data_IF_692831169446
#
_entry.id   IF_692831169446
#
_cell.length_a   1.000
_cell.length_b   1.000
_cell.length_c   1.000
_cell.angle_alpha   90.00
_cell.angle_beta   90.00
_cell.angle_gamma   90.00
#
_symmetry.space_group_name_H-M   'P 1'
#
loop_
_entity.id
_entity.type
_entity.pdbx_description
1 polymer ?
#
# COMPACT_ATOMS: atom_id res chain seq x y z
N UNK A 1 -5.88 16.63 15.62
CA UNK A 1 -5.01 16.53 16.05
C UNK A 1 -3.37 16.99 14.79
N UNK A 2 -2.65 17.36 15.37
CA UNK A 2 -1.37 17.36 14.29
C UNK A 2 -0.82 16.09 14.40
N UNK A 3 -0.12 15.54 13.15
CA UNK A 3 0.89 14.37 12.77
C UNK A 3 1.98 14.29 14.18
N UNK A 4 2.31 15.61 14.36
CA UNK A 4 3.48 15.44 15.40
C UNK A 4 2.94 15.15 16.75
N UNK A 5 2.23 15.94 16.88
CA UNK A 5 1.36 15.80 18.35
C UNK A 5 0.94 14.38 18.43
N UNK A 6 0.53 12.97 17.76
CA UNK A 6 -0.18 12.10 17.86
C UNK A 6 1.43 11.45 17.60
N UNK A 7 2.70 11.33 17.43
CA UNK A 7 3.86 10.88 17.63
C UNK A 7 3.91 11.32 18.89
N UNK A 8 4.10 12.31 19.23
CA UNK A 8 4.89 12.43 20.83
C UNK A 8 3.45 11.85 21.66
N UNK A 9 2.90 11.37 21.68
CA UNK A 9 1.46 10.59 22.82
C UNK A 9 2.13 8.94 22.68
N UNK A 10 2.50 8.73 21.39
CA UNK A 10 3.05 7.12 21.19
C UNK A 10 4.29 7.36 21.90
N UNK A 11 5.10 8.68 21.30
CA UNK A 11 6.81 8.35 22.48
C UNK A 11 6.28 8.23 23.95
N UNK A 12 5.40 9.04 24.55
CA UNK A 12 5.49 9.33 25.77
C UNK A 12 4.15 7.96 26.23
N UNK A 13 3.71 6.79 25.34
CA UNK A 13 3.14 5.43 25.79
C UNK A 13 1.86 5.89 26.35
N UNK A 14 1.01 7.00 25.77
CA UNK A 14 0.06 7.78 26.32
C UNK A 14 -1.20 6.16 25.30
N UNK A 15 -1.82 5.73 25.88
CA UNK A 15 -3.17 5.12 25.04
C UNK A 15 -3.82 5.60 24.12
N UNK A 16 -3.73 7.31 24.21
CA UNK A 16 -4.64 8.46 23.75
C UNK A 16 -4.18 8.32 22.03
N UNK A 17 -3.16 8.24 21.71
CA UNK A 17 -2.51 8.14 20.28
C UNK A 17 -3.02 7.08 19.79
N UNK A 18 -3.24 5.94 20.32
CA UNK A 18 -4.31 4.90 19.53
C UNK A 18 -5.52 5.53 18.99
N UNK A 19 -6.65 6.28 20.17
CA UNK A 19 -8.17 7.02 20.14
C UNK A 19 -7.46 7.75 18.77
N UNK A 20 -6.68 8.93 19.21
CA UNK A 20 -6.58 9.78 18.18
C UNK A 20 -5.80 9.73 16.67
N UNK A 21 -5.40 8.64 16.20
CA UNK A 21 -4.69 7.75 15.42
C UNK A 21 -6.43 7.43 14.81
N UNK A 22 -6.77 6.76 15.14
CA UNK A 22 -8.23 6.06 14.87
C UNK A 22 -9.03 7.05 14.04
N UNK A 23 -9.47 8.20 14.84
CA UNK A 23 -10.51 9.46 14.29
C UNK A 23 -9.62 10.44 13.37
N UNK A 24 -8.50 10.37 13.10
CA UNK A 24 -7.63 10.75 11.81
C UNK A 24 -7.51 10.32 10.95
N UNK A 25 -7.41 8.48 11.15
CA UNK A 25 -7.07 7.82 9.89
C UNK A 25 -7.57 6.76 9.56
N UNK A 26 -8.39 6.47 10.53
CA UNK A 26 -9.41 4.73 10.60
C UNK A 26 -10.26 5.13 9.54
N UNK A 27 -11.29 5.84 8.90
CA UNK A 27 -11.98 6.15 7.49
C UNK A 27 -10.89 5.57 6.60
N UNK A 28 -9.54 6.20 6.50
CA UNK A 28 -8.75 5.79 5.50
C UNK A 28 -8.00 4.36 5.73
N UNK A 29 -7.87 4.11 6.42
CA UNK A 29 -7.16 2.63 7.03
C UNK A 29 -8.54 1.67 6.58
N UNK A 30 -9.57 1.43 6.96
CA UNK A 30 -10.32 0.97 6.99
C UNK A 30 -10.69 0.84 5.08
N UNK A 31 -10.67 1.79 4.63
CA UNK A 31 -11.01 2.06 2.96
C UNK A 31 -9.82 1.46 2.31
N UNK A 32 -8.23 1.44 3.00
CA UNK A 32 -7.58 0.43 2.13
C UNK A 32 -7.67 -1.02 2.42
N UNK A 33 -7.92 -1.20 3.93
CA UNK A 33 -7.58 -2.95 4.26
C UNK A 33 -9.17 -2.91 3.19
N UNK A 34 -10.23 -2.68 3.33
CA UNK A 34 -11.79 -3.31 2.18
C UNK A 34 -10.98 -3.25 1.25
N UNK A 35 -10.12 -2.34 0.27
CA UNK A 35 -9.86 -2.86 -1.18
C UNK A 35 -9.31 -3.67 -1.24
N UNK A 36 -8.70 -4.69 -0.27
CA UNK A 36 -7.47 -6.38 -0.31
C UNK A 36 -8.77 -6.99 0.36
N UNK A 37 -9.20 -7.08 1.38
CA UNK A 37 -9.93 -7.98 1.44
C UNK A 37 -10.88 -8.22 1.54
N UNK A 38 -12.32 -7.52 1.16
CA UNK A 38 -13.74 -7.81 0.80
C UNK A 38 -14.31 -8.42 1.97
N UNK A 39 -13.97 -8.75 3.06
CA UNK A 39 -14.68 -9.36 4.47
C UNK A 39 -14.57 -8.30 5.36
N UNK A 40 -15.42 -8.04 6.31
CA UNK A 40 -15.65 -7.16 7.10
C UNK A 40 -14.71 -7.22 8.82
N UNK A 41 -15.12 -8.61 9.11
CA UNK A 41 -14.44 -9.18 10.22
C UNK A 41 -12.77 -9.28 9.92
N UNK A 42 -12.57 -9.46 8.31
CA UNK A 42 -11.05 -9.68 8.52
C UNK A 42 -10.52 -8.08 8.02
N UNK A 43 -11.16 -7.01 7.51
CA UNK A 43 -10.42 -5.56 7.19
C UNK A 43 -10.59 -4.83 8.82
N UNK A 44 -11.45 -5.24 10.09
CA UNK A 44 -11.58 -4.29 10.78
C UNK A 44 -10.52 -4.76 11.34
N UNK A 45 -9.99 -6.64 11.99
CA UNK A 45 -8.82 -6.71 12.60
C UNK A 45 -7.88 -6.36 12.07
N UNK A 46 -7.68 -6.14 10.33
CA UNK A 46 -6.44 -5.27 9.89
C UNK A 46 -6.31 -3.63 10.33
N UNK A 47 -6.94 -3.28 10.62
CA UNK A 47 -6.97 -2.23 10.88
C UNK A 47 -6.59 -2.19 12.23
N UNK A 48 -7.24 -2.69 13.41
CA UNK A 48 -6.47 -3.10 14.81
C UNK A 48 -5.32 -3.76 14.72
N UNK A 49 -4.72 -4.42 13.89
CA UNK A 49 -3.84 -4.99 13.85
C UNK A 49 -2.54 -3.80 13.77
N UNK A 50 -3.06 -2.81 12.79
CA UNK A 50 -2.11 -1.54 12.61
C UNK A 50 -2.02 -0.75 13.43
N UNK A 51 -3.41 -0.45 14.61
CA UNK A 51 -2.79 -0.08 15.57
C UNK A 51 -1.84 -0.68 16.64
N UNK A 52 -2.05 -1.83 16.75
CA UNK A 52 -1.10 -2.53 17.53
C UNK A 52 0.72 -2.72 16.92
N UNK A 53 0.47 -2.72 15.66
CA UNK A 53 1.83 -2.91 15.32
C UNK A 53 2.33 -1.21 15.65
N UNK A 54 1.75 -0.37 15.29
CA UNK A 54 2.10 0.86 15.31
C UNK A 54 2.59 1.22 17.07
N UNK A 55 2.03 1.13 17.93
CA UNK A 55 2.42 1.04 18.93
C UNK A 55 3.49 0.46 19.52
N UNK A 56 3.79 -0.95 19.03
CA UNK A 56 4.72 -1.38 19.07
C UNK A 56 6.25 -1.03 18.15
N UNK A 57 5.83 0.06 17.19
CA UNK A 57 7.64 0.42 16.27
C UNK A 57 7.52 1.64 16.49
N UNK A 58 6.51 2.28 17.44
CA UNK A 58 6.95 3.92 18.11
C UNK A 58 7.12 4.23 19.46
N UNK A 59 8.05 4.21 19.85
CA UNK A 59 8.86 4.54 19.45
C UNK A 59 9.75 2.81 19.31
N UNK A 60 11.24 3.38 18.24
CA UNK A 60 11.71 4.46 17.89
C UNK A 60 11.69 4.65 16.94
N UNK A 61 10.36 4.55 15.90
CA UNK A 61 10.70 4.72 14.37
C UNK A 61 9.80 6.09 14.67
N UNK A 62 9.98 7.11 13.83
CA UNK A 62 9.23 8.42 13.61
C UNK A 62 8.78 8.67 12.29
N UNK A 63 7.36 8.42 11.75
CA UNK A 63 7.18 8.50 10.75
C UNK A 63 7.19 10.44 10.47
N UNK A 64 7.17 10.71 8.60
CA UNK A 64 7.45 11.88 8.77
C UNK A 64 5.81 12.04 8.22
N UNK A 65 4.70 11.07 7.74
CA UNK A 65 3.84 11.42 7.08
C UNK A 65 2.92 10.07 7.98
N UNK A 66 2.11 10.39 8.96
CA UNK A 66 1.48 9.23 9.70
C UNK A 66 -0.12 8.78 8.89
N UNK A 67 -0.54 9.32 7.66
CA UNK A 67 -0.88 9.22 6.55
C UNK A 67 -0.23 8.03 5.45
N UNK A 68 0.69 8.15 5.47
CA UNK A 68 1.82 7.36 4.37
C UNK A 68 2.26 6.13 5.19
N UNK A 69 2.66 6.58 6.47
CA UNK A 69 2.89 5.38 7.13
C UNK A 69 1.72 3.96 7.59
N UNK A 70 0.56 4.64 7.96
CA UNK A 70 -0.73 3.87 8.70
C UNK A 70 -1.16 2.88 6.80
N UNK A 71 -1.32 4.18 6.07
CA UNK A 71 -1.56 3.18 4.43
C UNK A 71 -0.70 1.82 3.99
N UNK A 72 0.66 2.23 4.16
CA UNK A 72 1.77 1.00 4.04
C UNK A 72 0.91 -0.12 4.60
N UNK A 73 1.36 0.50 6.27
CA UNK A 73 1.31 -0.69 7.22
C UNK A 73 -0.05 -1.49 7.08
N UNK A 74 -0.91 -0.85 7.05
CA UNK A 74 -2.68 -0.82 6.68
C UNK A 74 -2.60 -2.42 5.56
N UNK A 75 -2.09 -1.64 4.25
CA UNK A 75 -1.79 -2.74 2.97
C UNK A 75 -0.84 -3.71 3.65
N UNK A 76 0.26 -3.67 4.14
CA UNK A 76 1.06 -4.78 4.28
C UNK A 76 0.21 -5.74 5.45
N UNK A 77 -0.40 -5.55 6.01
CA UNK A 77 -0.54 -6.62 7.03
C UNK A 77 -2.44 -6.97 6.25
N UNK A 78 -2.97 -5.81 5.78
CA UNK A 78 -4.02 -6.95 4.36
C UNK A 78 -3.37 -7.68 3.89
N UNK A 79 -2.44 -7.68 2.95
CA UNK A 79 -2.44 -8.60 2.04
C UNK A 79 -1.66 -9.86 2.69
N UNK A 80 -1.06 -9.77 3.36
CA UNK A 80 -0.38 -10.77 4.61
C UNK A 80 -1.56 -11.94 5.16
N UNK A 81 -2.47 -11.02 5.08
CA UNK A 81 -4.02 -11.98 5.95
C UNK A 81 -4.71 -12.33 4.68
N UNK A 82 -4.42 -11.94 3.93
CA UNK A 82 -5.42 -12.46 2.13
C UNK A 82 -4.43 -13.28 1.97
N UNK A 83 -2.70 -13.72 1.97
CA UNK A 83 -1.73 -14.58 1.62
C UNK A 83 -2.21 -15.77 2.43
N UNK A 84 -2.44 -15.42 3.79
CA UNK A 84 -2.97 -16.43 5.05
C UNK A 84 -4.06 -17.18 3.94
N UNK A 85 -4.87 -16.62 3.89
CA UNK A 85 -6.50 -16.97 3.83
C UNK A 85 -6.41 -18.03 2.45
N UNK A 86 -5.74 -17.50 1.43
CA UNK A 86 -5.28 -18.32 -0.01
C UNK A 86 -4.52 -18.91 0.08
N UNK A 87 -3.95 -19.34 1.04
CA UNK A 87 -2.70 -20.46 1.11
C UNK A 87 -3.57 -21.62 1.89
N UNK A 88 -4.39 -21.35 2.77
CA UNK A 88 -5.54 -22.15 2.95
C UNK A 88 -6.69 -22.51 1.95
N UNK A 89 -6.74 -22.29 0.58
CA UNK A 89 -7.75 -22.26 0.12
C UNK A 89 -7.10 -22.54 -1.39
N UNK A 90 -6.08 -23.09 -1.37
CA UNK A 90 -5.13 -23.54 -2.69
C UNK A 90 -5.77 -22.41 -4.55
N UNK A 91 -5.57 -21.14 -4.43
CA UNK A 91 -5.72 -20.41 -5.45
C UNK A 91 -4.80 -19.23 -5.57
N UNK A 92 -4.13 -18.73 -6.53
CA UNK A 92 -3.10 -17.51 -6.48
C UNK A 92 -4.22 -16.78 -6.52
N UNK A 93 -4.35 -15.92 -5.33
CA UNK A 93 -5.34 -14.69 -4.99
C UNK A 93 -4.92 -13.57 -5.84
N UNK A 94 -5.94 -12.47 -6.59
CA UNK A 94 -5.22 -11.87 -7.74
C UNK A 94 -4.19 -10.81 -7.11
N UNK A 95 -4.70 -10.24 -5.90
CA UNK A 95 -3.80 -9.31 -5.22
C UNK A 95 -2.23 -9.82 -5.36
N UNK A 96 -2.16 -10.99 -4.80
CA UNK A 96 -0.75 -11.61 -4.94
C UNK A 96 -0.36 -12.18 -6.47
N UNK A 97 -0.77 -12.27 -7.25
CA UNK A 97 -0.45 -11.87 -8.58
C UNK A 97 -0.31 -10.44 -8.78
N UNK A 98 -1.03 -9.57 -8.72
CA UNK A 98 -0.77 -7.89 -8.97
C UNK A 98 0.49 -7.91 -7.71
N UNK A 99 0.89 -8.04 -6.53
CA UNK A 99 2.26 -7.98 -6.18
C UNK A 99 3.54 -8.29 -6.88
N UNK A 100 3.50 -9.89 -7.33
CA UNK A 100 4.05 -10.62 -7.52
C UNK A 100 4.57 -9.67 -9.21
N UNK A 101 4.05 -9.31 -9.81
CA UNK A 101 3.63 -8.51 -11.06
C UNK A 101 4.43 -7.34 -10.88
N UNK A 102 4.26 -6.86 -9.51
CA UNK A 102 4.85 -5.43 -9.31
C UNK A 102 6.53 -5.93 -8.33
N UNK A 103 6.77 -6.74 -7.78
CA UNK A 103 7.91 -7.42 -7.58
C UNK A 103 8.96 -7.13 -8.77
N UNK A 104 8.81 -7.42 -9.82
CA UNK A 104 9.58 -7.34 -10.78
C UNK A 104 10.25 -5.64 -11.32
N UNK A 105 9.29 -5.19 -10.80
CA UNK A 105 9.89 -3.82 -10.97
C UNK A 105 10.64 -2.95 -9.49
N UNK A 106 10.68 -3.72 -8.22
CA UNK A 106 11.22 -3.62 -7.46
C UNK A 106 12.35 -3.95 -6.77
N UNK A 107 13.45 -3.43 -5.99
CA UNK A 107 14.87 -4.03 -5.66
C UNK A 107 14.20 -5.26 -4.91
N UNK A 108 14.87 -6.64 -4.97
CA UNK A 108 14.83 -7.67 -3.82
C UNK A 108 15.55 -6.94 -2.75
N UNK A 109 14.91 -7.05 -1.73
CA UNK A 109 15.70 -6.69 -0.32
C UNK A 109 14.80 -5.69 0.21
N UNK A 110 13.69 -5.03 -0.44
CA UNK A 110 13.10 -3.49 0.09
C UNK A 110 12.45 -4.10 0.98
N UNK A 111 12.84 -3.50 2.41
CA UNK A 111 12.08 -3.54 3.77
C UNK A 111 11.89 -2.22 4.15
N UNK A 112 10.28 -1.81 4.40
CA UNK A 112 10.08 -0.84 5.15
C UNK A 112 10.82 0.13 6.36
N UNK A 113 11.87 -1.20 6.88
CA UNK A 113 12.54 -1.02 7.87
C UNK A 113 13.37 0.14 7.43
N UNK A 114 14.74 0.13 6.38
CA UNK A 114 15.66 1.18 6.09
C UNK A 114 14.92 2.48 6.02
N UNK A 115 15.59 3.76 6.40
CA UNK A 115 14.87 4.63 6.65
C UNK A 115 14.86 5.71 5.42
N UNK A 116 16.00 5.53 5.40
CA UNK A 116 17.10 6.96 4.02
C UNK A 116 16.21 6.27 2.34
N UNK A 117 16.70 5.34 2.23
CA UNK A 117 16.66 4.86 0.81
C UNK A 117 15.31 4.85 0.35
N UNK A 118 14.55 4.36 1.47
CA UNK A 118 13.22 4.19 1.10
C UNK A 118 12.03 5.28 0.95
N UNK A 119 12.88 6.57 1.33
CA UNK A 119 12.32 7.88 1.07
C UNK A 119 12.41 8.23 -0.03
N UNK A 120 13.85 8.24 -0.66
CA UNK A 120 13.78 8.26 -2.13
C UNK A 120 13.29 7.67 -3.30
N UNK A 121 13.03 6.22 -3.20
CA UNK A 121 12.15 5.63 -3.74
C UNK A 121 10.91 5.72 -3.78
N UNK A 122 10.10 6.07 -2.52
CA UNK A 122 8.53 6.69 -2.16
C UNK A 122 8.51 7.40 -3.15
N UNK A 123 9.40 8.68 -3.38
CA UNK A 123 8.72 9.61 -3.64
C UNK A 123 9.42 10.00 -5.00
N UNK A 124 10.10 8.93 -5.58
CA UNK A 124 10.66 9.02 -7.01
C UNK A 124 9.56 8.08 -7.43
N UNK A 125 8.70 7.44 -7.30
CA UNK A 125 7.83 6.58 -7.07
C UNK A 125 5.90 7.57 -7.32
N UNK A 126 6.12 8.53 -6.27
CA UNK A 126 4.95 9.43 -5.85
C UNK A 126 5.20 10.14 -7.62
N UNK A 127 6.58 10.82 -7.64
CA UNK A 127 7.06 11.72 -8.63
C UNK A 127 6.42 10.72 -10.22
N UNK A 128 7.09 10.01 -10.49
CA UNK A 128 6.55 9.41 -11.36
C UNK A 128 5.23 8.93 -12.12
N UNK A 129 4.57 8.46 -10.82
CA UNK A 129 3.02 8.28 -10.57
C UNK A 129 2.27 9.56 -11.10
N UNK A 130 2.55 11.10 -10.07
CA UNK A 130 2.20 12.06 -10.84
C UNK A 130 2.32 12.70 -12.41
N UNK A 131 3.53 12.15 -13.31
CA UNK A 131 4.06 12.45 -14.28
C UNK A 131 3.16 11.43 -14.95
N UNK A 132 2.34 10.78 -14.96
CA UNK A 132 1.31 9.84 -15.92
C UNK A 132 0.10 10.40 -15.92
N UNK A 133 -0.35 10.10 -17.03
CA UNK A 133 -1.76 10.84 -17.58
C UNK A 133 -2.53 10.01 -16.52
N UNK A 134 -3.76 10.62 -15.94
CA UNK A 134 -4.76 10.51 -14.85
C UNK A 134 -4.85 9.08 -15.16
N UNK A 135 -5.66 8.57 -16.01
CA UNK A 135 -6.36 6.72 -16.63
C UNK A 135 -5.47 6.05 -16.24
N UNK A 136 -4.19 6.21 -16.52
CA UNK A 136 -3.06 4.92 -16.37
C UNK A 136 -2.99 5.07 -14.95
N UNK A 137 -2.42 6.39 -14.14
CA UNK A 137 -2.29 6.12 -12.89
C UNK A 137 -3.21 5.89 -12.03
N UNK A 138 -4.82 5.88 -12.18
CA UNK A 138 -5.45 5.46 -12.02
C UNK A 138 -5.88 3.70 -12.14
N UNK A 139 -5.57 3.35 -13.11
CA UNK A 139 -5.53 2.00 -13.63
C UNK A 139 -4.53 1.10 -12.74
N UNK A 140 -3.36 1.86 -12.51
CA UNK A 140 -1.88 1.58 -11.75
C UNK A 140 -2.12 1.49 -10.36
N UNK A 141 -3.09 2.52 -10.04
CA UNK A 141 -3.20 2.30 -8.69
C UNK A 141 -4.06 1.30 -8.13
N UNK A 142 -5.70 1.13 -8.74
CA UNK A 142 -6.35 0.31 -8.56
C UNK A 142 -5.91 -1.47 -8.93
N UNK A 143 -4.92 -1.69 -9.74
CA UNK A 143 -4.49 -2.76 -9.69
C UNK A 143 -3.71 -2.94 -8.67
N UNK A 144 -2.11 -2.46 -8.49
CA UNK A 144 -1.50 -2.06 -7.68
C UNK A 144 -1.20 -2.08 -6.31
N UNK A 145 -2.08 -0.68 -5.78
CA UNK A 145 -2.68 -0.52 -4.01
C UNK A 145 -3.69 -1.35 -3.76
N UNK A 146 -5.07 -1.10 -4.41
CA UNK A 146 -6.20 -1.64 -3.96
C UNK A 146 -5.73 -3.36 -4.36
N UNK A 147 -4.93 -3.97 -5.55
CA UNK A 147 -5.11 -5.17 -5.88
C UNK A 147 -6.81 -5.59 -6.87
N UNK A 148 -7.34 -5.02 -7.23
CA UNK A 148 -8.31 -5.28 -8.02
C UNK A 148 -8.13 -6.12 -9.05
N UNK A 149 -9.05 -7.19 -9.21
CA UNK A 149 -8.97 -8.08 -10.42
C UNK A 149 -8.98 -7.32 -12.19
N UNK A 150 -8.25 -8.05 -12.95
CA UNK A 150 -8.12 -7.56 -14.40
C UNK A 150 -9.44 -7.27 -15.23
N UNK A 151 -9.93 -7.94 -14.44
CA UNK A 151 -11.59 -8.26 -15.30
C UNK A 151 -12.27 -6.79 -14.57
N UNK A 152 -12.05 -6.76 -13.30
CA UNK A 152 -13.17 -5.66 -12.73
C UNK A 152 -12.38 -4.10 -13.17
N UNK A 153 -11.18 -3.99 -13.18
CA UNK A 153 -10.40 -3.02 -13.75
C UNK A 153 -10.85 -2.68 -15.50
N UNK A 154 -11.20 -3.70 -16.58
CA UNK A 154 -11.62 -3.61 -17.59
C UNK A 154 -12.96 -2.96 -17.68
N UNK A 155 -13.68 -3.47 -16.83
CA UNK A 155 -15.49 -3.24 -16.54
C UNK A 155 -15.61 -1.56 -16.12
N UNK A 156 -14.23 -1.34 -14.85
CA UNK A 156 -14.37 -0.37 -14.35
C UNK A 156 -13.97 0.99 -15.09
N UNK A 157 -13.26 0.54 -16.13
CA UNK A 157 -12.59 1.66 -16.73
C UNK A 157 -12.69 1.81 -18.18
N UNK A 158 -14.33 1.18 -18.28
CA UNK A 158 -14.43 0.35 -20.33
C UNK A 158 -13.50 0.24 -21.06
N UNK A 159 -12.73 -0.38 -20.50
CA UNK A 159 -11.67 -1.23 -20.99
C UNK A 159 -11.87 -3.05 -22.04
N UNK A 160 -11.29 -3.36 -22.84
CA UNK A 160 -11.38 -4.73 -22.91
C UNK A 160 -9.62 -5.03 -22.15
N UNK A 161 -10.18 -6.52 -21.17
CA UNK A 161 -9.22 -7.18 -20.90
C UNK A 161 -7.93 -6.80 -21.29
N UNK A 162 -7.68 -7.21 -22.20
CA UNK A 162 -6.33 -6.88 -23.09
C UNK A 162 -5.31 -5.94 -23.49
N UNK A 163 -6.54 -4.51 -22.94
CA UNK A 163 -5.98 -3.40 -22.98
C UNK A 163 -5.65 -3.48 -22.14
N UNK A 164 -6.00 -3.37 -20.68
CA UNK A 164 -5.82 -3.09 -19.65
C UNK A 164 -4.63 -3.66 -19.03
N UNK A 165 -4.35 -5.08 -19.53
CA UNK A 165 -3.03 -5.73 -19.13
C UNK A 165 -1.77 -5.23 -20.01
N UNK A 166 -2.21 -4.97 -21.38
CA UNK A 166 -1.22 -3.90 -21.76
C UNK A 166 -0.60 -2.54 -21.64
N UNK A 167 -1.99 -2.33 -21.10
CA UNK A 167 -1.44 -0.70 -20.52
C UNK A 167 -0.76 -0.93 -19.07
N UNK A 168 -1.15 -1.75 -18.32
CA UNK A 168 -0.72 -1.96 -17.08
C UNK A 168 0.72 -2.44 -17.06
N UNK A 169 0.88 -3.32 -18.17
CA UNK A 169 2.69 -3.94 -18.65
C UNK A 169 3.34 -2.50 -19.09
N UNK A 170 2.64 -1.93 -19.90
CA UNK A 170 3.55 -0.77 -20.43
C UNK A 170 4.13 0.30 -19.36
N UNK A 171 3.64 0.70 -18.54
CA UNK A 171 3.29 1.81 -16.97
C UNK A 171 4.41 0.27 -16.24
N UNK A 172 4.66 -0.13 -16.16
CA UNK A 172 5.47 -1.21 -15.10
C UNK A 172 6.98 -0.97 -15.95
N UNK A 173 6.93 -1.62 -17.55
CA UNK A 173 8.13 -1.16 -17.98
C UNK A 173 8.82 0.45 -17.93
N UNK A 174 7.64 1.15 -18.07
CA UNK A 174 8.07 2.89 -18.03
C UNK A 174 8.25 2.86 -16.50
N UNK A 175 8.49 2.28 -15.30
CA UNK A 175 8.27 2.79 -14.27
C UNK A 175 10.02 2.23 -13.78
N UNK A 176 9.91 0.84 -14.14
CA UNK A 176 11.01 0.45 -14.28
C UNK A 176 12.21 1.15 -14.75
N UNK A 177 12.11 1.62 -15.90
CA UNK A 177 13.14 2.11 -16.95
C UNK A 177 13.42 3.98 -16.32
N UNK A 178 12.40 4.09 -14.95
CA UNK A 178 12.29 5.62 -14.14
C UNK A 178 13.35 5.44 -13.45
N UNK A 179 12.92 4.26 -12.51
CA UNK A 179 13.67 3.96 -11.58
C UNK A 179 15.11 3.91 -11.53
N UNK A 180 15.70 2.71 -12.95
CA UNK A 180 17.05 2.72 -13.32
C UNK A 180 17.28 4.01 -13.63
N UNK A 181 17.05 5.33 -14.24
CA UNK A 181 17.20 6.51 -13.80
C UNK A 181 17.85 7.38 -12.92
N UNK A 182 16.47 7.27 -11.86
CA UNK A 182 17.41 7.73 -11.02
C UNK A 182 18.32 7.00 -9.63
N UNK A 183 18.61 6.04 -10.33
CA UNK A 183 20.04 5.14 -9.51
C UNK A 183 18.94 4.65 -8.74
N UNK A 184 17.99 3.98 -8.07
CA UNK A 184 17.45 3.39 -7.40
C UNK A 184 16.52 2.16 -7.61
N UNK A 185 17.55 1.14 -8.73
CA UNK A 185 17.80 -0.15 -8.82
C UNK A 185 19.10 -0.65 -8.92
#
# INVERSE_FOLDING_TARGET
MTDAAIIELYFSRSEQAIAESETSYGGYCYHVANGILNDRADYEESVNDTWLATWNAIPPTRPQSLKAYFGALTRRISVDRLRKRLAYKRGKGEALIALDELAECIPSGWSMETSVENCALIDAFNAFLAGCPAAERNLFVARYWYGLPVEELAARFGLKKSTAVSRLRRTRIRLLKYLEKEDLL
#
